data_IF_501346819292
#
_entry.id   IF_501346819292
#
_cell.length_a   1.000
_cell.length_b   1.000
_cell.length_c   1.000
_cell.angle_alpha   90.00
_cell.angle_beta   90.00
_cell.angle_gamma   90.00
#
_symmetry.space_group_name_H-M   'P 1'
#
loop_
_entity.id
_entity.type
_entity.pdbx_description
1 polymer ?
#
# COMPACT_ATOMS: atom_id res chain seq x y z
N UNK A 1 -4.22 13.46 -10.38
CA UNK A 1 -5.14 12.43 -9.83
C UNK A 1 -4.14 11.19 -8.80
N UNK A 2 -4.15 11.22 -8.03
CA UNK A 2 -3.06 10.78 -6.91
C UNK A 2 -3.12 9.04 -7.39
N UNK A 3 -3.75 8.28 -8.07
CA UNK A 3 -3.39 6.88 -9.01
C UNK A 3 -2.35 6.80 -10.00
N UNK A 4 -1.97 8.25 -10.53
CA UNK A 4 -1.15 8.16 -11.48
C UNK A 4 0.19 8.20 -10.94
N UNK A 5 -0.01 8.94 -9.97
CA UNK A 5 1.77 8.79 -9.24
C UNK A 5 2.16 7.70 -8.58
N UNK A 6 0.88 6.44 -7.92
CA UNK A 6 0.97 5.60 -7.61
C UNK A 6 1.44 4.19 -8.56
N UNK A 7 0.61 4.46 -10.21
CA UNK A 7 1.51 3.68 -11.01
C UNK A 7 3.11 3.60 -11.46
N UNK A 8 3.28 4.85 -11.53
CA UNK A 8 4.52 4.96 -11.49
C UNK A 8 5.45 4.78 -10.53
N UNK A 9 5.54 4.28 -9.26
CA UNK A 9 6.20 3.64 -8.39
C UNK A 9 6.39 1.86 -8.58
N UNK A 10 5.54 1.60 -9.10
CA UNK A 10 5.37 0.01 -9.96
C UNK A 10 6.75 0.39 -10.66
N UNK A 11 7.11 1.05 -11.41
CA UNK A 11 8.62 1.14 -12.57
C UNK A 11 9.15 1.07 -12.08
N UNK A 12 9.61 1.13 -10.48
CA UNK A 12 10.38 1.43 -9.72
C UNK A 12 11.12 0.38 -8.55
N UNK A 13 10.09 -0.22 -8.44
CA UNK A 13 9.98 -1.66 -7.93
C UNK A 13 9.59 -2.79 -8.38
N UNK A 14 10.26 -4.11 -8.54
CA UNK A 14 9.42 -5.27 -9.16
C UNK A 14 9.06 -5.45 -7.89
N UNK A 15 9.33 -5.28 -6.75
CA UNK A 15 8.37 -5.61 -5.60
C UNK A 15 7.48 -5.55 -4.89
N UNK A 16 7.00 -4.34 -5.48
CA UNK A 16 5.67 -3.39 -4.99
C UNK A 16 4.41 -3.98 -5.89
N UNK A 17 3.27 -4.07 -4.39
CA UNK A 17 1.56 -4.64 -5.28
C UNK A 17 1.02 -2.97 -5.56
N UNK A 18 0.52 -2.80 -5.82
CA UNK A 18 -0.22 -1.38 -6.52
C UNK A 18 -2.11 -1.87 -5.59
N UNK A 19 -2.48 -1.16 -4.89
CA UNK A 19 -4.19 -1.40 -4.18
C UNK A 19 -4.19 -0.06 -4.10
N UNK A 20 -5.79 0.32 -3.90
CA UNK A 20 -6.49 1.05 -3.52
C UNK A 20 -7.74 0.79 -2.60
N UNK A 21 -7.71 1.41 -1.23
CA UNK A 21 -8.62 0.88 -0.45
C UNK A 21 -9.95 1.65 -0.60
N UNK A 22 -10.94 1.07 -0.77
CA UNK A 22 -12.05 1.84 -1.36
C UNK A 22 -12.84 2.53 -0.48
N UNK A 23 -12.98 2.07 0.48
CA UNK A 23 -13.82 2.92 2.03
C UNK A 23 -13.10 3.61 2.41
N UNK A 24 -12.24 4.36 2.20
CA UNK A 24 -10.73 4.96 3.07
C UNK A 24 -10.51 6.45 2.25
N UNK A 25 -10.85 7.42 2.93
CA UNK A 25 -10.11 8.89 2.26
C UNK A 25 -8.57 8.92 1.99
N UNK A 26 -8.08 10.52 3.06
CA UNK A 26 -6.55 10.34 2.90
C UNK A 26 -6.06 9.20 3.71
N UNK A 27 -6.62 9.43 5.15
CA UNK A 27 -5.87 8.99 6.76
C UNK A 27 -6.52 6.90 6.74
N UNK A 28 -5.96 6.34 5.72
CA UNK A 28 -6.06 5.16 5.70
C UNK A 28 -5.53 4.89 7.20
N UNK A 29 -4.65 4.63 7.90
CA UNK A 29 -4.44 4.36 9.17
C UNK A 29 -5.64 4.29 10.45
N UNK A 30 -6.41 5.08 9.85
CA UNK A 30 -7.87 6.09 10.72
C UNK A 30 -8.94 5.27 10.36
N UNK A 31 -9.04 5.03 9.04
CA UNK A 31 -10.35 4.84 8.14
C UNK A 31 -10.75 2.97 8.30
N UNK A 32 -8.80 2.70 7.58
CA UNK A 32 -8.89 1.04 7.64
C UNK A 32 -7.79 0.45 8.19
N UNK A 33 -7.73 0.77 9.46
CA UNK A 33 -6.32 0.14 10.65
C UNK A 33 -6.10 -0.91 10.15
N UNK A 34 -6.76 -2.16 9.97
CA UNK A 34 -6.44 -3.56 9.85
C UNK A 34 -5.95 -3.78 8.70
N UNK A 35 -6.43 -2.84 7.61
CA UNK A 35 -5.99 -3.21 6.22
C UNK A 35 -4.53 -3.02 6.00
N UNK A 36 -4.18 -1.60 6.88
CA UNK A 36 -2.71 -0.93 6.78
C UNK A 36 -1.64 -1.34 7.43
N UNK A 37 -2.09 -2.43 8.81
CA UNK A 37 -1.54 -2.80 9.69
C UNK A 37 -1.04 -4.11 8.74
N UNK A 38 -1.78 -5.16 8.23
CA UNK A 38 -2.05 -6.49 7.25
C UNK A 38 -0.47 -6.08 6.13
N UNK A 39 -1.23 -4.76 5.00
CA UNK A 39 -0.31 -4.41 4.08
C UNK A 39 1.41 -4.18 4.69
N UNK A 40 1.66 -3.39 5.92
CA UNK A 40 3.21 -2.94 6.72
C UNK A 40 3.47 -4.43 7.22
N UNK A 41 2.89 -5.51 7.45
CA UNK A 41 2.85 -6.62 7.92
C UNK A 41 3.67 -7.47 6.60
N UNK A 42 2.85 -7.62 5.51
CA UNK A 42 3.31 -8.38 4.65
C UNK A 42 4.79 -8.09 4.23
N UNK A 43 4.91 -6.66 3.75
CA UNK A 43 6.42 -6.19 3.59
C UNK A 43 7.31 -6.56 4.53
N UNK A 44 7.01 -6.17 5.49
CA UNK A 44 8.03 -6.94 6.94
C UNK A 44 8.21 -8.43 6.46
N UNK A 45 7.67 -8.98 6.59
CA UNK A 45 8.04 -10.82 6.37
C UNK A 45 8.54 -10.71 5.12
N UNK A 46 8.22 -10.40 3.66
CA UNK A 46 8.87 -10.32 2.72
C UNK A 46 10.20 -9.43 2.55
N UNK A 47 10.33 -8.49 3.70
CA UNK A 47 11.91 -8.09 3.72
C UNK A 47 12.26 -8.82 4.29
N UNK A 48 12.06 -9.77 5.49
CA UNK A 48 13.11 -10.96 6.50
C UNK A 48 13.13 -12.04 6.10
N UNK A 49 12.85 -11.86 4.92
CA UNK A 49 13.03 -13.32 3.70
C UNK A 49 14.27 -13.37 3.17
#
# INVERSE_FOLDING_TARGET
>A
MWAEGQERWLAVSTRCDLGTAEESGHDIHVDQPELAAAAIGRVTVQAAA
#
